data_IF_115620618627
#
_entry.id   IF_115620618627
#
_cell.length_a   1.000
_cell.length_b   1.000
_cell.length_c   1.000
_cell.angle_alpha   90.00
_cell.angle_beta   90.00
_cell.angle_gamma   90.00
#
_symmetry.space_group_name_H-M   'P 1'
#
loop_
_entity.id
_entity.type
_entity.pdbx_description
1 polymer ?
#
# COMPACT_ATOMS: atom_id res chain seq x y z
N UNK A 1 -6.98 1.80 -22.67
CA UNK A 1 -6.98 1.97 -21.39
C UNK A 1 -6.00 3.55 -21.15
N UNK A 2 -5.88 4.79 -21.06
CA UNK A 2 -5.45 5.79 -20.74
C UNK A 2 -4.01 5.62 -19.92
N UNK A 3 -3.05 5.93 -19.92
CA UNK A 3 -2.01 5.68 -19.46
C UNK A 3 -2.09 6.29 -18.14
N UNK A 4 -2.66 7.77 -17.92
CA UNK A 4 -2.91 8.20 -16.60
C UNK A 4 -4.03 7.61 -15.86
N UNK A 5 -5.37 7.01 -16.47
CA UNK A 5 -6.09 5.98 -16.22
C UNK A 5 -5.46 4.87 -15.05
N UNK A 6 -4.50 4.17 -15.77
CA UNK A 6 -4.37 3.22 -15.28
C UNK A 6 -2.79 3.45 -14.41
N UNK A 7 -2.50 4.50 -13.90
CA UNK A 7 -1.74 5.02 -12.98
C UNK A 7 -2.07 5.63 -12.09
N UNK A 8 -3.85 6.02 -12.32
CA UNK A 8 -4.50 6.32 -11.23
C UNK A 8 -5.08 4.94 -10.16
N UNK A 9 -5.45 4.04 -11.33
CA UNK A 9 -5.76 2.92 -10.61
C UNK A 9 -4.72 1.83 -9.46
N UNK A 10 -3.24 1.89 -9.95
CA UNK A 10 -2.21 1.43 -9.20
C UNK A 10 -1.96 2.33 -7.91
N UNK A 11 -2.26 3.67 -7.99
CA UNK A 11 -1.85 4.90 -7.20
C UNK A 11 -2.72 4.36 -6.23
N UNK A 12 -4.22 3.98 -6.33
CA UNK A 12 -5.26 4.04 -5.14
C UNK A 12 -5.34 2.59 -4.84
N UNK A 13 -4.87 1.44 -5.41
CA UNK A 13 -4.69 -0.17 -5.19
C UNK A 13 -3.35 0.08 -4.33
N UNK A 14 -2.46 1.05 -4.52
CA UNK A 14 -1.50 1.20 -3.22
C UNK A 14 -1.47 1.69 -1.93
N UNK A 15 -2.35 2.76 -1.99
CA UNK A 15 -3.04 3.49 -1.10
C UNK A 15 -4.36 2.44 -0.09
N UNK A 16 -4.98 1.85 -1.16
CA UNK A 16 -5.78 0.46 -0.10
C UNK A 16 -5.01 -0.48 0.86
N UNK A 17 -3.90 -1.03 -0.34
CA UNK A 17 -2.84 -2.30 0.33
C UNK A 17 -2.13 -1.42 1.75
N UNK A 18 -1.68 0.14 1.82
CA UNK A 18 -1.27 0.45 2.59
C UNK A 18 -2.28 0.73 4.03
N UNK A 19 -3.11 1.30 3.59
CA UNK A 19 -4.22 1.91 4.36
C UNK A 19 -5.30 -0.08 5.08
N UNK A 20 -4.77 -1.24 4.55
CA UNK A 20 -5.40 -2.16 4.88
C UNK A 20 -4.67 -2.79 6.39
N UNK A 21 -3.76 -2.01 6.35
CA UNK A 21 -2.54 -3.01 8.16
C UNK A 21 -4.33 -2.69 9.22
N UNK A 22 -4.35 -3.93 9.47
CA UNK A 22 -5.30 -4.09 10.34
C UNK A 22 -4.97 -3.58 12.02
N UNK A 23 -3.76 -2.96 12.21
CA UNK A 23 -3.77 -2.16 13.56
C UNK A 23 -4.86 -0.73 13.49
N UNK A 24 -5.71 -0.31 12.79
CA UNK A 24 -6.46 0.66 12.36
C UNK A 24 -8.36 0.26 12.94
N UNK A 25 -8.39 -1.23 12.86
CA UNK A 25 -9.86 -1.68 12.87
C UNK A 25 -10.09 -2.55 13.77
N UNK A 26 -9.76 -1.97 14.37
CA UNK A 26 -9.92 -2.46 16.06
C UNK A 26 -10.33 -1.09 17.49
N UNK A 27 -11.45 -0.71 17.38
CA UNK A 27 -12.03 0.38 18.49
C UNK A 27 -10.79 -0.14 19.28
N UNK A 28 -9.91 0.21 20.30
CA UNK A 28 -9.26 0.42 21.46
C UNK A 28 -8.61 1.66 21.27
N UNK A 29 -9.19 2.49 22.18
CA UNK A 29 -8.65 3.95 22.38
C UNK A 29 -7.07 2.90 23.25
N UNK A 30 -5.92 3.07 22.95
CA UNK A 30 -4.67 2.96 24.08
C UNK A 30 -3.80 1.76 23.70
N UNK A 31 -3.46 2.00 22.68
CA UNK A 31 -1.46 1.42 23.24
C UNK A 31 -0.68 2.41 22.33
N UNK A 32 -0.13 3.26 22.18
CA UNK A 32 1.20 3.88 21.98
C UNK A 32 2.64 3.01 22.51
N UNK A 33 2.82 2.04 21.62
CA UNK A 33 3.80 1.04 21.86
C UNK A 33 3.76 -0.34 21.26
N UNK A 34 4.38 -0.13 19.40
CA UNK A 34 4.67 -1.29 18.88
C UNK A 34 5.23 -0.41 17.40
N UNK A 35 6.57 0.02 17.61
CA UNK A 35 6.85 -0.08 16.61
C UNK A 35 7.43 -1.57 15.86
N UNK A 36 6.67 -2.28 15.09
CA UNK A 36 6.88 -3.77 14.68
C UNK A 36 5.45 -4.51 14.53
N UNK A 37 4.24 -3.82 14.06
CA UNK A 37 3.61 -5.05 14.01
C UNK A 37 3.55 -4.63 12.04
N UNK A 38 4.19 -6.02 11.90
CA UNK A 38 4.93 -6.50 10.41
C UNK A 38 3.94 -6.53 9.58
N UNK A 39 3.82 -5.61 8.59
CA UNK A 39 3.35 -5.84 7.17
C UNK A 39 3.81 -6.96 6.58
N UNK A 40 3.20 -7.99 6.34
CA UNK A 40 3.29 -9.21 6.05
C UNK A 40 4.26 -9.60 5.08
N UNK A 41 4.97 -10.33 4.93
CA UNK A 41 5.97 -10.43 3.32
C UNK A 41 5.54 -10.30 2.29
N UNK A 42 4.63 -10.75 2.14
CA UNK A 42 3.62 -10.90 1.41
C UNK A 42 3.13 -9.70 0.19
N UNK A 43 2.47 -9.29 1.89
CA UNK A 43 1.78 -7.03 1.76
C UNK A 43 2.61 -6.04 1.31
N UNK A 44 4.18 -6.45 1.97
CA UNK A 44 5.11 -5.68 1.48
C UNK A 44 5.64 -5.76 -0.15
N UNK A 45 5.99 -7.38 -0.66
CA UNK A 45 6.11 -7.18 -1.90
C UNK A 45 5.02 -6.92 -2.66
N UNK A 46 3.81 -6.68 -2.70
CA UNK A 46 2.78 -6.45 -3.60
C UNK A 46 2.91 -5.26 -3.66
N UNK A 47 3.12 -4.17 -2.47
CA UNK A 47 3.42 -2.71 -2.69
C UNK A 47 4.87 -2.35 -3.41
N UNK A 48 6.02 -3.24 -3.13
CA UNK A 48 7.08 -2.77 -4.06
C UNK A 48 6.82 -3.25 -5.47
N UNK A 49 5.98 -4.48 -5.71
CA UNK A 49 6.12 -4.33 -7.06
C UNK A 49 5.17 -3.74 -7.69
N UNK A 50 4.00 -2.81 -6.86
CA UNK A 50 2.97 -1.84 -7.45
C UNK A 50 4.17 -0.92 -7.47
N UNK A 51 4.98 -0.07 -6.62
CA UNK A 51 6.01 1.05 -6.79
C UNK A 51 6.32 0.82 -8.01
N UNK A 52 7.29 -0.29 -8.03
CA UNK A 52 7.88 -0.38 -9.38
C UNK A 52 7.27 -0.36 -10.39
N UNK A 53 6.14 -0.79 -10.48
CA UNK A 53 5.58 -0.44 -12.14
C UNK A 53 4.45 0.75 -11.92
N UNK A 54 4.20 1.55 -10.99
CA UNK A 54 4.22 3.12 -11.16
C UNK A 54 5.28 3.62 -11.81
N UNK A 55 6.73 3.31 -11.01
CA UNK A 55 7.74 4.04 -11.38
C UNK A 55 8.09 3.63 -13.36
N UNK A 56 7.56 2.68 -13.42
CA UNK A 56 8.19 2.19 -14.80
C UNK A 56 7.04 2.96 -16.04
N UNK A 57 5.72 2.86 -15.03
CA UNK A 57 4.86 3.61 -15.93
C UNK A 57 4.95 5.38 -16.24
N UNK A 58 5.60 6.14 -15.14
CA UNK A 58 6.62 7.38 -15.08
C UNK A 58 6.96 7.57 -15.77
N UNK A 59 8.44 7.04 -15.91
CA UNK A 59 8.99 7.07 -17.02
C UNK A 59 9.05 6.72 -18.36
N UNK A 60 7.62 5.37 -18.70
CA UNK A 60 7.97 5.36 -20.28
C UNK A 60 7.08 6.44 -20.85
#
# INVERSE_FOLDING_TARGET
MDKQEKLKELKEKLEELKGRDPSHCSGTEGFVGHTGHSMSPELFQQIEALEEEIRKLEKS
#
